data_IF_078287676759
#
_entry.id   IF_078287676759
#
_cell.length_a   1.000
_cell.length_b   1.000
_cell.length_c   1.000
_cell.angle_alpha   90.00
_cell.angle_beta   90.00
_cell.angle_gamma   90.00
#
_symmetry.space_group_name_H-M   'P 1'
#
loop_
_entity.id
_entity.type
_entity.pdbx_description
1 polymer ?
#
# COMPACT_ATOMS: atom_id res chain seq x y z
N UNK A 1 23.88 13.17 -19.44
CA UNK A 1 23.88 12.50 -17.54
C UNK A 1 24.62 11.21 -18.44
N UNK A 2 26.39 11.08 -17.72
CA UNK A 2 26.76 10.08 -17.60
C UNK A 2 26.40 8.85 -17.84
N UNK A 3 26.62 7.53 -18.60
CA UNK A 3 26.00 6.40 -19.03
C UNK A 3 25.63 5.46 -17.52
N UNK A 4 26.99 5.85 -16.68
CA UNK A 4 26.94 5.14 -15.32
C UNK A 4 25.88 5.65 -14.39
N UNK A 5 25.84 6.82 -14.50
CA UNK A 5 24.27 7.22 -13.61
C UNK A 5 23.41 6.93 -14.06
N UNK A 6 22.83 6.51 -15.40
CA UNK A 6 21.65 6.24 -15.85
C UNK A 6 21.80 4.96 -15.61
N UNK A 7 22.51 3.99 -15.66
CA UNK A 7 22.18 2.81 -15.07
C UNK A 7 22.06 2.65 -13.70
N UNK A 8 22.64 3.32 -12.94
CA UNK A 8 22.43 2.88 -11.13
C UNK A 8 21.38 3.93 -11.31
N UNK A 9 20.63 5.17 -12.00
CA UNK A 9 19.27 5.36 -11.47
C UNK A 9 18.06 3.97 -11.82
N UNK A 10 18.50 3.61 -12.97
CA UNK A 10 17.17 2.83 -13.31
C UNK A 10 17.40 1.70 -12.30
N UNK A 11 18.23 0.98 -12.09
CA UNK A 11 18.71 0.07 -11.09
C UNK A 11 17.93 0.42 -9.93
N UNK A 12 18.02 1.22 -9.37
CA UNK A 12 17.47 2.07 -8.12
C UNK A 12 16.13 2.06 -7.72
N UNK A 13 15.66 2.18 -9.32
CA UNK A 13 14.25 2.46 -9.16
C UNK A 13 13.76 1.12 -9.22
N UNK A 14 13.86 0.11 -9.64
CA UNK A 14 13.65 -1.40 -10.10
C UNK A 14 13.38 -2.20 -8.84
N UNK A 15 14.91 -1.95 -7.96
CA UNK A 15 14.89 -2.29 -6.75
C UNK A 15 14.25 -1.84 -5.70
N UNK A 16 13.46 -0.57 -5.92
CA UNK A 16 12.50 0.59 -4.93
C UNK A 16 10.88 -0.02 -5.48
N UNK A 17 10.94 -0.58 -6.53
CA UNK A 17 9.59 -1.20 -7.03
C UNK A 17 9.62 -2.59 -6.47
N UNK A 18 10.42 -3.50 -6.66
CA UNK A 18 10.58 -4.89 -6.44
C UNK A 18 10.41 -4.81 -4.81
N UNK A 19 11.01 -4.39 -3.77
CA UNK A 19 10.75 -4.11 -2.58
C UNK A 19 9.76 -3.55 -1.97
N UNK A 20 8.73 -2.87 -2.66
CA UNK A 20 7.56 -2.27 -2.81
C UNK A 20 6.66 -3.59 -2.46
N UNK A 21 7.29 -4.48 -3.56
CA UNK A 21 5.91 -5.59 -3.80
C UNK A 21 5.95 -7.02 -3.03
N UNK A 22 7.53 -7.17 -2.82
CA UNK A 22 7.89 -7.68 -1.67
C UNK A 22 7.44 -7.82 0.04
N UNK A 23 7.73 -6.52 0.39
CA UNK A 23 7.11 -5.67 1.72
C UNK A 23 6.02 -4.61 1.26
N UNK A 24 4.99 -4.87 1.22
CA UNK A 24 3.61 -4.17 1.26
C UNK A 24 3.51 -3.55 2.41
N UNK A 25 3.76 -2.15 2.68
CA UNK A 25 3.47 -1.43 3.33
C UNK A 25 2.32 -1.14 4.41
N UNK A 26 1.56 -2.03 3.81
CA UNK A 26 0.07 -2.12 4.40
C UNK A 26 0.02 -3.04 5.27
N UNK A 27 1.21 -4.21 5.54
CA UNK A 27 1.10 -5.07 6.19
C UNK A 27 0.85 -4.74 7.65
N UNK A 28 1.12 -3.64 8.45
CA UNK A 28 1.18 -2.85 9.46
C UNK A 28 0.46 -1.56 9.12
N UNK A 29 -0.48 -1.36 9.92
CA UNK A 29 -1.11 -0.13 9.88
C UNK A 29 0.36 1.14 10.46
N UNK A 30 0.09 2.00 9.69
CA UNK A 30 0.97 3.23 9.71
C UNK A 30 0.87 3.42 11.27
N UNK A 31 1.77 3.13 11.85
CA UNK A 31 1.99 3.91 13.76
C UNK A 31 1.74 5.37 13.74
N UNK A 32 0.07 5.80 14.26
CA UNK A 32 -0.13 7.10 14.49
C UNK A 32 -0.23 7.48 15.42
N UNK A 33 0.36 8.90 15.94
CA UNK A 33 0.32 9.27 17.50
C UNK A 33 -1.01 8.91 18.30
N UNK A 34 -0.81 8.97 19.62
CA UNK A 34 -2.31 9.00 19.98
C UNK A 34 -3.48 10.06 19.94
N UNK A 35 -2.70 10.87 19.51
CA UNK A 35 -3.41 12.52 19.75
C UNK A 35 -4.17 12.32 17.77
N UNK A 36 -3.66 11.98 16.86
CA UNK A 36 -4.03 11.60 15.99
C UNK A 36 -5.22 10.14 15.57
N UNK A 37 -4.71 8.98 16.65
CA UNK A 37 -5.77 8.31 16.69
C UNK A 37 -7.41 8.59 16.89
N UNK A 38 -7.11 9.36 17.87
CA UNK A 38 -8.42 10.17 18.19
C UNK A 38 -9.22 11.40 17.80
N UNK A 39 -8.15 11.61 16.72
CA UNK A 39 -8.92 12.81 15.88
C UNK A 39 -9.79 12.06 14.80
N UNK A 40 -9.08 11.07 14.42
CA UNK A 40 -9.29 9.72 13.40
C UNK A 40 -10.60 9.30 13.86
N UNK A 41 -10.54 8.90 14.90
CA UNK A 41 -11.87 8.06 15.37
C UNK A 41 -12.84 9.00 15.72
N UNK A 42 -12.66 10.88 16.06
CA UNK A 42 -13.37 11.43 16.09
C UNK A 42 -14.15 11.80 14.73
N UNK A 43 -13.87 11.60 13.75
CA UNK A 43 -13.70 12.20 11.83
C UNK A 43 -14.31 10.85 11.75
N UNK A 44 -14.12 9.86 11.84
CA UNK A 44 -15.00 8.69 11.58
C UNK A 44 -16.44 8.41 12.46
N UNK A 45 -16.52 8.84 13.43
CA UNK A 45 -17.54 8.55 14.19
C UNK A 45 -18.62 10.16 13.49
N UNK A 46 -17.91 11.00 12.97
CA UNK A 46 -18.92 12.03 12.31
C UNK A 46 -19.02 12.10 11.15
N UNK A 47 -18.65 10.95 10.17
CA UNK A 47 -19.01 10.66 8.77
C UNK A 47 -18.99 8.89 8.82
N UNK A 48 -19.25 8.20 9.12
CA UNK A 48 -19.60 6.85 8.57
C UNK A 48 -19.73 6.32 7.40
N UNK A 49 -19.35 7.38 6.58
CA UNK A 49 -19.94 7.11 4.93
C UNK A 49 -18.67 7.66 4.22
N UNK A 50 -17.91 7.19 4.41
CA UNK A 50 -16.65 6.83 3.16
C UNK A 50 -15.27 6.51 3.51
N UNK A 51 -16.11 4.92 3.99
CA UNK A 51 -15.17 3.69 3.80
C UNK A 51 -16.06 2.36 3.07
N UNK A 52 -16.38 2.76 1.80
CA UNK A 52 -16.84 1.58 0.66
C UNK A 52 -16.02 1.81 -0.92
N UNK A 53 -14.73 1.36 -0.69
CA UNK A 53 -14.24 1.09 -1.67
C UNK A 53 -12.95 0.23 -1.10
N UNK A 54 -12.48 -0.70 -1.33
CA UNK A 54 -13.07 -2.16 -2.26
C UNK A 54 -13.03 -3.26 -2.05
N UNK A 55 -13.99 -3.79 -1.67
CA UNK A 55 -14.34 -4.86 -2.10
C UNK A 55 -14.43 -5.96 -2.94
N UNK A 56 -14.16 -7.09 -2.95
CA UNK A 56 -14.50 -8.23 -4.68
C UNK A 56 -13.52 -7.75 -5.86
N UNK A 57 -12.77 -8.66 -6.63
CA UNK A 57 -12.89 -9.21 -7.10
C UNK A 57 -12.83 -10.78 -6.89
N UNK A 58 -13.78 -11.21 -6.82
CA UNK A 58 -14.34 -13.21 -6.80
C UNK A 58 -13.47 -14.17 -7.84
N UNK A 59 -13.37 -15.05 -6.71
CA UNK A 59 -13.66 -16.55 -7.61
C UNK A 59 -13.32 -16.70 -9.18
N UNK A 60 -12.34 -17.66 -9.41
CA UNK A 60 -12.57 -18.65 -10.30
C UNK A 60 -11.73 -19.64 -9.86
N UNK A 61 -12.45 -21.27 -9.51
CA UNK A 61 -12.07 -22.10 -8.99
C UNK A 61 -11.64 -22.67 -10.59
N UNK A 62 -10.46 -23.55 -10.73
CA UNK A 62 -9.98 -24.91 -11.44
C UNK A 62 -9.40 -25.36 -10.73
N UNK A 63 -9.90 -26.28 -9.84
CA UNK A 63 -9.52 -27.89 -10.03
C UNK A 63 -9.07 -28.32 -11.05
N UNK A 64 -8.02 -28.95 -12.18
CA UNK A 64 -7.45 -29.74 -12.14
C UNK A 64 -6.44 -30.45 -12.60
N UNK A 65 -6.43 -32.24 -12.38
CA UNK A 65 -5.53 -33.12 -12.25
C UNK A 65 -4.57 -33.07 -12.04
#
# INVERSE_FOLDING_TARGET
MNRRKKIKDIYDKRMKQANLKVNPKKAKPKYISKAERAKMEAEAAANPSTDVDAEASETSETKDA
#
